data_IF_816254178896
#
_entry.id   IF_816254178896
#
_cell.length_a   1.000
_cell.length_b   1.000
_cell.length_c   1.000
_cell.angle_alpha   90.00
_cell.angle_beta   90.00
_cell.angle_gamma   90.00
#
_symmetry.space_group_name_H-M   'P 1'
#
loop_
_entity.id
_entity.type
_entity.pdbx_description
1 polymer ?
#
# COMPACT_ATOMS: atom_id res chain seq x y z
N UNK A 1 6.57 -2.20 7.78
CA UNK A 1 6.10 -0.57 8.60
C UNK A 1 5.37 0.03 7.15
N UNK A 2 4.20 0.90 7.27
CA UNK A 2 3.26 1.46 6.48
C UNK A 2 4.33 3.01 6.06
N UNK A 3 4.31 2.87 4.41
CA UNK A 3 5.21 4.47 4.35
C UNK A 3 3.86 5.12 4.17
N UNK A 4 3.85 6.49 4.61
CA UNK A 4 3.08 7.98 4.36
C UNK A 4 3.76 9.02 3.98
N UNK A 5 3.45 9.13 2.47
CA UNK A 5 4.13 10.50 1.94
C UNK A 5 3.66 11.52 1.76
N UNK A 6 3.48 12.40 2.42
CA UNK A 6 3.02 13.47 2.55
C UNK A 6 2.90 14.38 1.40
N UNK A 7 1.71 15.27 0.69
CA UNK A 7 1.75 15.81 -0.25
C UNK A 7 0.62 17.15 -0.08
N UNK A 8 1.63 18.39 -0.59
CA UNK A 8 1.24 19.56 -0.83
C UNK A 8 -0.17 20.21 0.23
N UNK A 9 0.18 20.85 0.66
CA UNK A 9 -0.80 21.45 1.55
C UNK A 9 -2.20 21.80 1.17
N UNK A 10 -2.66 22.34 -0.12
CA UNK A 10 -3.47 22.88 -0.38
C UNK A 10 -4.45 22.47 -1.09
N UNK A 11 -4.50 21.21 -1.09
CA UNK A 11 -5.83 19.94 -1.23
C UNK A 11 -6.49 19.69 -0.06
N UNK A 12 -7.88 19.49 -0.49
CA UNK A 12 -9.07 19.87 0.77
C UNK A 12 -8.42 17.78 0.92
N UNK A 13 -8.30 17.62 2.06
CA UNK A 13 -8.40 16.49 3.13
C UNK A 13 -9.85 15.61 2.67
N UNK A 14 -9.69 14.97 1.28
CA UNK A 14 -10.30 13.62 1.10
C UNK A 14 -9.74 12.57 1.43
N UNK A 15 -10.25 11.77 1.99
CA UNK A 15 -9.69 10.43 2.01
C UNK A 15 -8.40 10.23 1.11
N UNK A 16 -7.70 9.80 1.65
CA UNK A 16 -6.34 9.27 1.28
C UNK A 16 -6.90 7.91 -0.07
N UNK A 17 -7.15 8.26 -1.23
CA UNK A 17 -7.30 8.05 -2.26
C UNK A 17 -6.50 6.91 -2.84
N UNK A 18 -5.50 6.85 -2.86
CA UNK A 18 -4.55 5.81 -3.49
C UNK A 18 -3.42 4.96 -2.59
N UNK A 19 -3.64 3.70 -2.65
CA UNK A 19 -2.65 2.74 -2.41
C UNK A 19 -1.74 2.18 -3.44
N UNK A 20 -0.75 2.55 -3.25
CA UNK A 20 0.47 1.41 -3.69
C UNK A 20 1.16 0.20 -3.60
N UNK A 21 0.56 -0.68 -4.24
CA UNK A 21 1.15 -1.71 -3.96
C UNK A 21 2.52 -2.41 -5.28
N UNK A 22 3.39 -2.85 -4.08
CA UNK A 22 4.91 -3.52 -4.45
C UNK A 22 4.65 -4.89 -5.30
N UNK A 23 6.40 -4.89 -5.75
CA UNK A 23 6.27 -6.40 -6.23
C UNK A 23 7.07 -7.20 -5.16
N UNK A 24 7.35 -8.48 -5.57
CA UNK A 24 8.34 -9.51 -4.89
C UNK A 24 9.49 -8.76 -4.60
N UNK A 25 10.15 -8.94 -3.45
CA UNK A 25 11.38 -8.78 -2.90
C UNK A 25 11.89 -7.42 -2.98
N UNK A 26 10.70 -6.44 -2.93
CA UNK A 26 10.53 -4.90 -2.71
C UNK A 26 9.66 -4.60 -1.56
N UNK A 27 9.78 -3.74 -1.36
CA UNK A 27 8.91 -3.12 -0.23
C UNK A 27 8.73 -1.26 -0.66
N UNK A 28 7.44 -1.36 0.15
CA UNK A 28 6.47 0.00 0.24
C UNK A 28 7.57 1.25 -0.46
N UNK A 29 8.56 1.66 0.28
CA UNK A 29 9.54 2.37 -0.20
C UNK A 29 10.02 2.89 -1.32
N UNK A 30 10.16 1.38 -2.12
CA UNK A 30 9.95 2.13 -4.13
C UNK A 30 9.53 3.04 -4.33
N UNK A 31 7.90 3.17 -3.72
CA UNK A 31 7.11 4.20 -4.65
C UNK A 31 7.54 5.66 -4.05
N UNK A 32 8.50 5.78 -2.89
CA UNK A 32 8.91 7.10 -2.48
C UNK A 32 9.10 8.07 -3.06
N UNK A 33 9.75 7.89 -4.54
CA UNK A 33 10.39 8.50 -6.17
C UNK A 33 9.31 9.07 -6.83
N UNK A 34 8.14 8.13 -6.89
CA UNK A 34 6.81 8.14 -7.85
C UNK A 34 6.22 8.75 -7.32
N UNK A 35 5.79 8.76 -5.68
CA UNK A 35 4.75 9.59 -5.18
C UNK A 35 5.08 10.88 -5.30
N UNK A 36 6.34 11.43 -4.69
CA UNK A 36 6.80 12.73 -4.92
C UNK A 36 6.81 13.65 -6.06
N UNK A 37 6.97 12.49 -7.37
CA UNK A 37 6.90 13.12 -8.66
C UNK A 37 5.78 13.44 -9.25
N UNK A 38 4.83 12.25 -9.15
CA UNK A 38 3.20 12.00 -9.58
C UNK A 38 2.32 12.38 -9.19
N UNK A 39 1.83 11.71 -7.82
CA UNK A 39 1.36 12.40 -7.05
C UNK A 39 0.91 13.18 -6.33
N UNK A 40 -0.22 14.40 -6.27
CA UNK A 40 -1.06 15.24 -5.54
C UNK A 40 -1.40 15.19 -4.84
N UNK A 41 -1.80 14.08 -4.28
CA UNK A 41 -2.26 13.43 -2.82
C UNK A 41 -1.73 12.67 -1.85
N UNK A 42 -2.08 13.06 -0.69
CA UNK A 42 -1.41 11.76 -0.09
C UNK A 42 -1.42 10.04 -0.18
N UNK A 43 -0.86 9.42 -0.09
CA UNK A 43 -0.90 7.74 -0.40
C UNK A 43 -0.65 6.87 0.96
N UNK A 44 -0.96 5.79 0.49
CA UNK A 44 -0.24 4.81 1.16
C UNK A 44 0.71 3.78 0.63
N UNK A 45 1.72 3.60 0.68
CA UNK A 45 2.35 2.17 0.43
C UNK A 45 3.07 1.24 1.41
N UNK A 46 1.90 0.02 1.59
CA UNK A 46 2.40 -0.68 2.50
C UNK A 46 3.36 -1.67 2.45
N UNK A 47 4.01 -2.38 3.08
CA UNK A 47 4.74 -3.62 2.59
C UNK A 47 4.19 -4.57 3.54
N UNK A 48 4.18 -5.41 1.97
CA UNK A 48 3.23 -6.65 1.60
C UNK A 48 4.02 -7.55 3.05
N UNK A 49 3.08 -8.36 3.38
CA UNK A 49 3.36 -9.63 4.08
C UNK A 49 4.42 -10.07 3.60
N UNK A 50 5.27 -10.63 4.66
CA UNK A 50 6.76 -11.35 4.78
C UNK A 50 8.08 -10.14 3.76
N UNK A 51 7.20 -9.05 3.49
CA UNK A 51 8.36 -8.00 2.65
C UNK A 51 8.60 -6.79 3.70
N UNK A 52 9.50 -6.55 3.42
CA UNK A 52 10.00 -5.02 4.04
C UNK A 52 10.04 -5.19 5.37
N UNK A 53 9.15 -4.67 6.33
CA UNK A 53 9.42 -4.78 7.99
C UNK A 53 7.78 -5.09 8.09
N UNK A 54 7.35 -5.92 7.52
CA UNK A 54 6.18 -6.55 7.73
C UNK A 54 6.53 -7.95 7.69
N UNK A 55 6.02 -8.66 8.70
CA UNK A 55 6.42 -10.24 9.61
C UNK A 55 5.53 -11.05 8.18
N UNK A 56 6.30 -12.23 8.44
CA UNK A 56 6.29 -12.98 7.28
C UNK A 56 4.55 -13.83 7.91
N UNK A 57 4.22 -14.28 6.92
CA UNK A 57 2.97 -15.35 7.56
C UNK A 57 3.46 -16.94 8.39
N UNK A 58 2.36 -17.42 9.07
CA UNK A 58 2.92 -18.38 9.86
C UNK A 58 2.86 -19.62 9.41
N UNK A 59 2.26 -19.96 7.89
CA UNK A 59 2.65 -20.98 7.31
C UNK A 59 2.71 -20.20 5.86
N UNK A 60 3.40 -21.54 4.97
CA UNK A 60 3.51 -21.28 3.51
C UNK A 60 2.39 -20.86 2.47
N UNK A 61 1.35 -21.57 2.89
CA UNK A 61 -0.03 -21.59 1.74
C UNK A 61 -0.52 -19.83 1.93
N UNK A 62 0.16 -19.37 3.19
CA UNK A 62 -1.07 -18.03 3.08
C UNK A 62 -0.54 -16.60 2.57
N UNK A 63 0.15 -17.09 1.11
CA UNK A 63 0.48 -15.87 0.46
C UNK A 63 0.11 -16.21 -1.45
N UNK A 64 -1.45 -16.19 -0.82
CA UNK A 64 -2.43 -15.90 -1.80
C UNK A 64 -2.24 -14.68 -2.04
N UNK A 65 -3.38 -13.93 -3.94
CA UNK A 65 -3.46 -12.84 -3.59
C UNK A 65 -4.38 -12.43 -3.05
N UNK A 66 -5.42 -13.33 -2.95
CA UNK A 66 -6.93 -13.31 -1.46
C UNK A 66 -6.21 -13.06 -0.34
N UNK A 67 -4.85 -13.44 0.36
CA UNK A 67 -4.25 -13.12 1.61
C UNK A 67 -3.52 -11.97 1.78
N UNK A 68 -3.18 -11.35 0.55
CA UNK A 68 -2.75 -10.00 0.40
C UNK A 68 -3.42 -9.18 0.66
N UNK A 69 -4.54 -9.30 -0.10
CA UNK A 69 -5.77 -8.06 -0.13
C UNK A 69 -6.38 -7.54 0.74
N UNK A 70 -6.71 -9.13 1.82
CA UNK A 70 -7.23 -9.14 3.03
C UNK A 70 -6.43 -8.33 4.07
N UNK A 71 -4.87 -8.19 3.97
CA UNK A 71 -4.00 -7.09 4.75
C UNK A 71 -4.36 -5.77 4.67
N UNK A 72 -4.58 -5.85 3.19
CA UNK A 72 -4.40 -4.69 2.47
C UNK A 72 -5.82 -3.84 2.96
N UNK A 73 -7.28 -5.01 2.91
CA UNK A 73 -8.46 -3.98 3.32
C UNK A 73 -8.25 -3.94 5.03
N UNK A 74 -7.79 -4.49 5.60
CA UNK A 74 -7.70 -4.58 7.12
C UNK A 74 -6.64 -3.47 7.71
N UNK A 75 -5.59 -3.24 6.81
CA UNK A 75 -5.17 -1.80 7.12
C UNK A 75 -5.78 -0.41 6.82
N UNK A 76 -6.17 -0.46 5.53
CA UNK A 76 -7.31 0.65 5.10
C UNK A 76 -8.62 0.97 5.98
N UNK A 77 -9.13 -0.22 6.96
CA UNK A 77 -10.28 -0.32 7.93
C UNK A 77 -9.27 0.22 9.31
N UNK A 78 -8.41 -0.06 9.90
CA UNK A 78 -7.23 0.16 10.99
C UNK A 78 -6.91 1.83 10.77
N UNK A 79 -6.69 2.01 9.59
CA UNK A 79 -6.48 3.48 9.24
C UNK A 79 -7.48 4.52 9.56
N UNK A 80 -8.73 3.83 9.48
CA UNK A 80 -10.46 4.76 9.30
C UNK A 80 -10.64 5.02 7.97
N UNK A 81 -9.69 4.70 7.16
CA UNK A 81 -9.78 5.47 5.57
C UNK A 81 -11.03 4.37 4.58
N UNK A 82 -11.28 3.27 5.12
CA UNK A 82 -12.18 2.45 4.33
C UNK A 82 -11.75 2.08 3.17
N UNK A 83 -12.45 2.22 1.97
CA UNK A 83 -12.52 1.58 0.54
C UNK A 83 -11.47 2.32 -0.01
N UNK A 84 -10.31 1.47 -0.86
CA UNK A 84 -9.04 2.99 -1.72
C UNK A 84 -9.81 3.24 -2.57
N UNK A 85 -9.98 4.93 -2.93
CA UNK A 85 -10.62 5.22 -4.36
C UNK A 85 -9.62 5.01 -5.50
N UNK A 86 -8.50 4.50 -5.79
CA UNK A 86 -7.36 4.20 -6.26
C UNK A 86 -6.88 3.21 -6.08
N UNK A 87 -6.17 2.03 -6.13
CA UNK A 87 -4.89 1.14 -6.84
C UNK A 87 -4.26 1.22 -7.51
N UNK A 88 -2.81 0.92 -7.27
CA UNK A 88 -1.64 1.49 -8.19
C UNK A 88 -0.83 0.26 -8.05
N UNK A 89 -0.79 -0.79 -8.65
CA UNK A 89 -0.09 -2.32 -8.84
C UNK A 89 1.08 -2.39 -9.17
N UNK A 90 2.30 -2.79 -8.93
CA UNK A 90 3.63 -3.51 -9.65
C UNK A 90 3.98 -4.68 -9.39
N UNK A 91 3.75 -5.72 -10.51
CA UNK A 91 4.13 -7.00 -10.54
C UNK A 91 3.48 -7.83 -9.57
N UNK A 92 3.53 -8.48 -8.61
CA UNK A 92 2.87 -8.93 -7.41
C UNK A 92 1.48 -7.76 -7.05
N UNK A 93 1.95 -6.73 -6.63
CA UNK A 93 0.90 -5.52 -6.93
C UNK A 93 -0.31 -5.40 -7.74
N UNK A 94 0.21 -5.64 -8.90
CA UNK A 94 -0.86 -5.88 -9.81
C UNK A 94 -2.27 -7.15 -9.81
N UNK A 95 -1.78 -8.25 -9.33
CA UNK A 95 -2.58 -9.29 -8.93
C UNK A 95 -3.49 -9.85 -7.64
N UNK A 96 -2.92 -8.13 -6.90
CA UNK A 96 -3.67 -7.96 -5.77
C UNK A 96 -4.93 -7.15 -6.15
#
# INVERSE_FOLDING_TARGET
MNHFFPTNPSSPLLPTETILLHGLGVSGAVWAGFARRFLARPVIAPDLRGHGASDPAPLPHQYTPTDYAADVLALLDASGMGEPGTVIGHSLGSLI
#
